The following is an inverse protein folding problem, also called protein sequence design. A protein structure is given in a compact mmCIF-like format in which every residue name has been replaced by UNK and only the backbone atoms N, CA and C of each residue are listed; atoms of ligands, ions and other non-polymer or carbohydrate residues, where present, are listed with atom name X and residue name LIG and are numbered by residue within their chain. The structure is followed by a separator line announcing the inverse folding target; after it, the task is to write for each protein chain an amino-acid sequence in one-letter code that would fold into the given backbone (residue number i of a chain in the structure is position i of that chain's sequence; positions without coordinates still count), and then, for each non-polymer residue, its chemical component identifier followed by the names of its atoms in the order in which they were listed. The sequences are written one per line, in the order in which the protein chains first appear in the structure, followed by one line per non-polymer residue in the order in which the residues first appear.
data_IF_092150953469
#
_entry.id   IF_092150953469
#
_cell.length_a   1.000
_cell.length_b   1.000
_cell.length_c   1.000
_cell.angle_alpha   90.00
_cell.angle_beta   90.00
_cell.angle_gamma   90.00
#
_symmetry.space_group_name_H-M   'P 1'
#
loop_
_entity.id
_entity.type
_entity.pdbx_description
1 polymer ?
#
# COMPACT_ATOMS: atom_id res chain seq x y z
N UNK A 1 -7.67 10.73 5.61
CA UNK A 1 -6.56 11.30 4.75
C UNK A 1 -6.36 12.28 5.25
N UNK A 2 -4.69 12.48 6.13
CA UNK A 2 -4.00 13.66 6.60
C UNK A 2 -3.74 15.11 5.98
N UNK A 3 -3.80 16.12 6.29
CA UNK A 3 -3.18 17.44 5.36
C UNK A 3 -2.10 16.90 4.91
N UNK A 4 -1.24 16.82 3.66
CA UNK A 4 -0.21 16.75 2.95
C UNK A 4 -0.11 15.26 2.32
N UNK A 5 -0.81 14.27 2.98
CA UNK A 5 -0.78 12.85 2.29
C UNK A 5 -0.82 13.40 0.97
N UNK A 6 -1.54 14.01 0.52
CA UNK A 6 -1.88 13.64 -0.94
C UNK A 6 -1.33 14.56 -1.88
N UNK A 7 -0.33 15.89 -1.53
CA UNK A 7 0.75 16.58 -1.58
C UNK A 7 2.16 15.13 -1.83
N UNK A 8 1.99 14.77 -0.40
CA UNK A 8 3.25 13.92 -0.94
C UNK A 8 3.08 12.49 -1.62
N UNK A 9 2.38 12.15 -1.92
CA UNK A 9 1.55 10.51 -3.05
C UNK A 9 2.09 11.16 -3.95
N UNK A 10 1.21 12.55 -4.36
CA UNK A 10 1.19 12.86 -5.90
C UNK A 10 3.30 13.41 -6.44
N UNK A 11 4.14 13.82 -5.56
CA UNK A 11 5.56 14.16 -5.52
C UNK A 11 5.67 12.93 -5.87
N UNK A 12 5.21 11.32 -6.02
CA UNK A 12 5.79 10.01 -6.19
C UNK A 12 4.96 9.68 -7.61
N UNK A 13 3.92 9.93 -7.22
CA UNK A 13 2.63 8.35 -8.47
C UNK A 13 1.56 10.40 -8.65
N UNK A 14 2.21 10.49 -10.10
CA UNK A 14 1.51 12.16 -10.27
C UNK A 14 -0.09 12.19 -10.55
N UNK A 15 -0.27 10.61 -11.49
CA UNK A 15 -1.50 10.27 -11.86
C UNK A 15 -2.34 10.41 -10.37
N UNK A 16 -3.57 10.79 -10.51
CA UNK A 16 -4.63 10.78 -9.34
C UNK A 16 -6.02 10.10 -9.90
N UNK A 17 -6.21 8.53 -9.06
CA UNK A 17 -7.37 7.95 -9.12
C UNK A 17 -7.95 8.15 -7.98
N UNK A 18 -9.33 8.27 -7.63
CA UNK A 18 -10.14 8.68 -6.29
C UNK A 18 -11.15 7.20 -6.14
N UNK A 19 -11.22 6.90 -4.82
CA UNK A 19 -12.27 5.33 -5.02
C UNK A 19 -13.38 6.15 -4.31
N UNK A 20 -14.41 5.70 -4.75
CA UNK A 20 -16.01 6.71 -4.76
C UNK A 20 -16.03 8.19 -4.11
N UNK A 21 -16.44 7.91 -2.83
CA UNK A 21 -16.16 9.05 -1.93
C UNK A 21 -15.02 9.90 -1.64
N UNK A 22 -14.14 9.34 -1.99
CA UNK A 22 -12.71 10.14 -1.86
C UNK A 22 -12.79 11.11 -2.88
N UNK A 23 -13.20 10.83 -3.85
CA UNK A 23 -13.62 12.29 -5.12
C UNK A 23 -13.41 13.68 -4.30
N UNK A 24 -14.27 13.79 -3.06
CA UNK A 24 -14.46 14.93 -2.82
C UNK A 24 -13.15 15.44 -2.33
N UNK A 25 -12.10 14.56 -1.72
CA UNK A 25 -10.78 15.34 -1.12
C UNK A 25 -10.22 15.83 -2.52
N UNK A 26 -10.48 14.94 -3.72
CA UNK A 26 -9.51 15.72 -5.12
C UNK A 26 -10.26 17.51 -5.35
N UNK A 27 -11.72 16.96 -5.56
CA UNK A 27 -12.37 18.08 -5.99
C UNK A 27 -12.32 19.37 -4.92
N UNK A 28 -11.98 18.98 -3.64
CA UNK A 28 -11.88 20.49 -2.76
C UNK A 28 -10.58 20.93 -2.73
N UNK A 29 -9.36 20.14 -2.89
CA UNK A 29 -8.45 20.68 -3.44
C UNK A 29 -7.97 20.80 -4.67
N UNK A 30 -9.11 21.12 -5.37
CA UNK A 30 -8.86 21.28 -7.06
C UNK A 30 -7.83 20.96 -8.36
N UNK A 31 -7.95 19.31 -7.66
CA UNK A 31 -6.41 18.16 -8.18
C UNK A 31 -7.22 17.87 -9.72
N UNK A 32 -6.96 17.78 -10.61
CA UNK A 32 -7.22 17.02 -11.97
C UNK A 32 -7.15 15.53 -11.25
N UNK A 33 -8.47 15.09 -11.67
CA UNK A 33 -8.35 13.44 -11.46
C UNK A 33 -8.43 13.01 -12.97
N UNK A 34 -8.09 11.66 -13.44
CA UNK A 34 -7.99 10.69 -14.10
C UNK A 34 -9.25 9.60 -14.02
N UNK A 35 -9.82 9.75 -12.77
CA UNK A 35 -10.91 8.65 -12.48
C UNK A 35 -11.60 8.29 -11.25
N UNK A 36 -13.06 7.90 -10.81
CA UNK A 36 -13.05 7.68 -9.99
C UNK A 36 -13.64 6.43 -10.27
N UNK A 37 -13.62 5.32 -9.23
CA UNK A 37 -13.56 4.20 -9.46
C UNK A 37 -14.52 3.76 -7.89
N UNK A 38 -15.14 3.09 -8.49
CA UNK A 38 -16.39 2.76 -7.17
C UNK A 38 -17.95 2.00 -7.70
N UNK A 39 -19.07 1.95 -6.74
CA UNK A 39 -20.01 1.59 -6.93
C UNK A 39 -21.27 3.17 -7.30
N UNK A 40 -20.42 4.19 -6.91
CA UNK A 40 -20.57 6.12 -6.49
C UNK A 40 -21.28 5.98 -5.53
N UNK A 41 -21.80 5.40 -4.28
CA UNK A 41 -22.95 5.28 -3.65
C UNK A 41 -22.46 6.02 -2.83
N UNK A 42 -21.62 6.59 -2.21
CA UNK A 42 -20.88 7.68 -1.52
C UNK A 42 -20.20 8.75 -1.80
N UNK A 43 -20.59 8.43 -3.25
CA UNK A 43 -20.02 10.45 -4.40
C UNK A 43 -21.20 10.86 -4.60
N UNK A 44 -21.59 12.02 -4.31
CA UNK A 44 -23.15 12.95 -3.65
C UNK A 44 -23.30 13.34 -4.87
N UNK A 45 -24.56 13.64 -5.59
CA UNK A 45 -24.61 13.95 -7.56
C UNK A 45 -24.22 15.22 -7.50
N UNK A 46 -24.02 16.34 -6.48
CA UNK A 46 -23.30 17.38 -7.18
C UNK A 46 -21.43 17.17 -7.31
N UNK A 47 -21.04 16.53 -6.58
CA UNK A 47 -19.62 15.90 -7.49
C UNK A 47 -19.48 15.11 -8.88
N UNK A 48 -21.13 13.88 -8.68
CA UNK A 48 -21.09 13.18 -9.64
C UNK A 48 -21.11 13.89 -10.95
N UNK A 49 -22.05 15.97 -10.93
CA UNK A 49 -22.55 16.41 -12.17
C UNK A 49 -20.88 17.24 -12.38
N UNK A 50 -19.78 17.62 -10.99
CA UNK A 50 -18.92 17.87 -11.54
C UNK A 50 -18.04 17.27 -12.57
N UNK A 51 -17.53 16.21 -11.82
CA UNK A 51 -16.76 15.22 -12.88
C UNK A 51 -17.00 14.51 -14.34
N UNK A 52 -18.00 14.75 -14.67
CA UNK A 52 -18.47 14.30 -16.15
C UNK A 52 -18.48 13.18 -16.14
N UNK A 53 -19.18 12.24 -16.91
CA UNK A 53 -19.35 10.54 -16.91
C UNK A 53 -18.12 10.13 -17.86
N UNK A 54 -17.21 10.39 -18.27
CA UNK A 54 -16.07 10.39 -18.56
C UNK A 54 -14.77 9.27 -17.78
N UNK A 55 -15.20 10.17 -16.40
CA UNK A 55 -14.39 9.94 -15.24
C UNK A 55 -14.70 9.32 -14.26
N UNK A 56 -16.31 8.87 -14.26
CA UNK A 56 -16.84 7.55 -13.52
C UNK A 56 -16.60 6.68 -14.13
N UNK A 57 -16.08 5.43 -13.16
CA UNK A 57 -15.79 4.32 -13.25
C UNK A 57 -16.65 3.25 -12.64
N UNK A 58 -18.23 2.97 -12.64
CA UNK A 58 -19.11 2.60 -11.70
C UNK A 58 -18.20 1.12 -12.04
N UNK A 59 -18.33 0.26 -10.83
CA UNK A 59 -18.26 -1.25 -10.48
C UNK A 59 -19.28 -1.63 -9.57
N UNK A 60 -20.28 -2.67 -10.12
CA UNK A 60 -21.04 -3.07 -9.17
C UNK A 60 -20.75 -4.30 -8.29
N UNK A 61 -19.30 -4.26 -8.57
CA UNK A 61 -19.20 -5.71 -7.71
C UNK A 61 -19.48 -5.25 -5.82
N UNK A 62 -19.86 -6.04 -5.11
CA UNK A 62 -20.35 -5.92 -4.02
C UNK A 62 -19.46 -6.56 -2.72
N UNK A 63 -18.80 -7.63 -3.19
CA UNK A 63 -17.72 -8.71 -2.44
C UNK A 63 -16.68 -7.84 -2.56
N UNK A 64 -16.33 -6.88 -3.12
CA UNK A 64 -14.76 -5.96 -2.64
C UNK A 64 -15.12 -4.51 -2.19
N UNK A 65 -14.14 -4.06 -1.30
CA UNK A 65 -13.86 -2.70 -1.23
C UNK A 65 -13.57 -1.50 -2.37
N UNK A 66 -13.56 -0.93 -2.21
CA UNK A 66 -13.11 0.30 -3.18
C UNK A 66 -11.51 0.63 -3.31
N UNK A 67 -10.77 0.01 -2.38
CA UNK A 67 -9.64 0.18 -2.40
C UNK A 67 -9.11 -1.19 -3.42
N UNK A 68 -9.56 -2.55 -3.10
CA UNK A 68 -9.57 -3.55 -3.79
C UNK A 68 -10.53 -3.04 -5.26
N UNK A 69 -11.20 -2.40 -5.52
CA UNK A 69 -11.44 -2.03 -6.91
C UNK A 69 -11.06 -1.45 -7.54
N UNK A 70 -10.30 -0.06 -6.73
CA UNK A 70 -9.02 0.55 -7.29
C UNK A 70 -7.86 -0.39 -8.39
N UNK A 71 -7.60 -1.16 -7.10
CA UNK A 71 -6.32 -2.17 -7.02
C UNK A 71 -6.50 -3.05 -7.82
N UNK A 72 -7.53 -3.60 -8.74
CA UNK A 72 -7.96 -4.22 -9.45
C UNK A 72 -8.03 -3.90 -11.16
N UNK A 73 -8.33 -2.25 -10.86
CA UNK A 73 -9.00 -1.36 -12.25
C UNK A 73 -7.80 -0.20 -12.41
N UNK A 74 -7.06 -0.08 -11.95
CA UNK A 74 -5.98 1.23 -12.33
C UNK A 74 -4.63 0.22 -13.13
N UNK A 75 -4.25 0.05 -13.82
CA UNK A 75 -3.04 -0.55 -14.31
C UNK A 75 -2.00 0.78 -14.78
N UNK A 76 -0.93 0.67 -13.77
CA UNK A 76 0.29 1.42 -13.23
C UNK A 76 1.13 0.90 -12.92
N UNK A 77 2.66 1.29 -13.02
CA UNK A 77 3.87 0.74 -12.37
C UNK A 77 4.10 0.54 -10.78
N UNK A 78 3.28 1.39 -10.18
CA UNK A 78 3.15 1.33 -8.94
C UNK A 78 1.90 2.19 -8.45
N UNK A 79 1.61 1.87 -7.20
CA UNK A 79 0.74 2.53 -6.92
C UNK A 79 0.58 3.15 -5.31
N UNK A 80 0.41 4.58 -5.16
CA UNK A 80 -0.04 5.06 -3.68
C UNK A 80 -1.01 5.19 -2.68
N UNK A 81 -1.49 4.38 -2.66
CA UNK A 81 -3.18 4.57 -1.89
C UNK A 81 -3.36 5.68 -0.25
N UNK A 82 -3.40 6.47 -0.44
CA UNK A 82 -3.97 8.00 0.20
C UNK A 82 -5.20 7.38 1.64
N UNK A 83 -5.28 7.76 2.54
CA UNK A 83 -6.61 7.31 2.93
C UNK A 83 -7.27 6.13 3.01
N UNK A 84 -6.57 5.17 3.21
CA UNK A 84 -7.05 3.92 3.49
C UNK A 84 -6.04 3.41 4.54
N UNK A 85 -5.56 3.59 5.27
CA UNK A 85 -5.60 3.50 6.63
C UNK A 85 -5.98 4.16 7.79
N UNK A 86 -6.13 3.42 8.90
CA UNK A 86 -7.08 3.60 10.03
C UNK A 86 -8.85 3.71 9.77
N UNK A 87 -8.86 4.30 10.63
CA UNK A 87 -10.47 4.63 10.21
C UNK A 87 -11.56 3.31 11.35
N UNK A 88 -12.28 2.81 10.32
CA UNK A 88 -12.89 1.45 11.00
C UNK A 88 -11.89 0.28 10.91
N UNK A 89 -11.57 -0.57 11.77
CA UNK A 89 -10.53 -1.55 11.64
C UNK A 89 -10.79 -2.80 11.01
N UNK A 90 -12.12 -3.15 10.40
CA UNK A 90 -12.29 -4.13 9.59
C UNK A 90 -12.02 -3.77 8.36
N UNK A 91 -11.94 -2.76 7.74
CA UNK A 91 -12.14 -2.08 6.31
C UNK A 91 -10.01 -1.87 6.55
N UNK A 92 -9.71 -1.30 7.46
CA UNK A 92 -8.27 -1.50 7.19
C UNK A 92 -7.65 -2.98 7.17
N UNK A 93 -8.40 -4.04 7.59
CA UNK A 93 -8.11 -5.35 7.71
C UNK A 93 -7.72 -5.63 6.25
N UNK A 94 -9.33 -5.50 5.37
CA UNK A 94 -9.60 -5.51 3.91
C UNK A 94 -8.58 -4.90 3.00
N UNK A 95 -8.18 -3.87 3.89
CA UNK A 95 -7.03 -3.05 2.80
C UNK A 95 -5.73 -4.11 2.84
N UNK A 96 -5.22 -4.45 3.85
CA UNK A 96 -4.03 -5.75 3.83
C UNK A 96 -4.22 -7.07 3.33
N UNK A 97 -5.36 -7.56 3.56
CA UNK A 97 -6.14 -8.48 3.04
C UNK A 97 -5.47 -8.19 1.10
N UNK A 98 -5.94 -7.57 0.63
CA UNK A 98 -6.09 -7.10 -0.48
C UNK A 98 -4.74 -6.55 -1.18
N UNK A 99 -4.02 -6.07 -0.22
CA UNK A 99 -2.20 -6.03 -1.12
C UNK A 99 -1.72 -7.82 -1.29
N UNK A 100 -1.70 -8.38 0.16
CA UNK A 100 -1.66 -9.86 -0.38
C UNK A 100 -2.58 -10.74 -1.70
N UNK A 101 -3.60 -10.95 -1.66
CA UNK A 101 -4.39 -11.12 -2.57
C UNK A 101 -3.98 -10.50 -3.87
N UNK A 102 -3.45 -9.63 -4.33
CA UNK A 102 -3.19 -8.75 -5.60
C UNK A 102 -1.44 -8.85 -5.59
N UNK A 103 -0.56 -9.01 -5.37
CA UNK A 103 0.83 -9.35 -5.41
C UNK A 103 1.62 -9.03 -6.51
N UNK A 104 1.00 -8.99 -7.60
CA UNK A 104 1.33 -8.11 -8.68
C UNK A 104 1.27 -6.33 -8.65
N UNK A 105 0.33 -6.62 -8.16
CA UNK A 105 -0.12 -4.82 -7.57
C UNK A 105 1.30 -4.12 -7.01
N UNK A 106 1.65 -3.82 -7.31
CA UNK A 106 2.96 -2.78 -6.64
C UNK A 106 2.15 -1.53 -6.12
N UNK A 107 1.92 -1.52 -4.44
CA UNK A 107 0.87 -0.84 -4.14
C UNK A 107 1.47 -0.45 -2.41
N UNK A 108 1.49 0.67 -2.53
CA UNK A 108 1.53 1.77 -1.10
C UNK A 108 1.04 2.31 -0.79
N UNK A 109 0.47 1.64 0.79
CA UNK A 109 -0.69 2.08 1.92
C UNK A 109 0.30 3.13 2.59
N UNK A 110 -0.61 4.76 2.45
CA UNK A 110 -0.01 5.66 3.44
C UNK A 110 -0.69 5.65 4.73
N UNK A 111 -0.44 5.67 5.60
CA UNK A 111 -0.66 5.92 6.92
C UNK A 111 -0.28 7.18 7.31
N UNK A 112 -0.45 7.72 8.45
CA UNK A 112 -0.26 8.92 8.90
C UNK A 112 1.04 8.63 9.84
N UNK A 113 1.31 7.99 10.26
CA UNK A 113 2.79 7.57 11.54
C UNK A 113 3.97 6.45 10.07
N UNK A 114 3.18 5.79 9.49
CA UNK A 114 3.86 4.86 8.94
C UNK A 114 3.11 4.00 7.48
N UNK A 115 3.77 3.38 6.45
CA UNK A 115 3.60 2.85 5.02
C UNK A 115 3.81 1.36 5.64
N UNK A 116 2.98 0.73 4.85
CA UNK A 116 2.23 -0.69 4.54
C UNK A 116 2.31 -0.95 2.81
N UNK A 117 3.37 -2.02 2.58
CA UNK A 117 3.22 -2.76 1.52
C UNK A 117 3.30 -4.36 1.20
N UNK A 118 2.93 -4.55 0.41
CA UNK A 118 3.28 -5.85 0.22
C UNK A 118 4.57 -6.15 -0.29
N UNK A 119 5.62 -7.09 0.37
CA UNK A 119 6.69 -7.35 0.18
C UNK A 119 7.13 -8.47 -0.95
N UNK A 120 8.09 -7.74 -2.01
CA UNK A 120 8.23 -8.17 -3.48
C UNK A 120 9.11 -9.69 -2.63
N UNK A 121 9.50 -10.58 -4.03
CA UNK A 121 10.36 -12.22 -4.11
C UNK A 121 11.30 -11.51 -3.40
N UNK A 122 12.11 -10.33 -3.71
CA UNK A 122 13.65 -9.85 -3.22
C UNK A 122 12.93 -8.38 -2.94
N UNK A 123 13.21 -7.69 -1.96
CA UNK A 123 13.76 -6.19 -1.68
C UNK A 123 14.92 -6.09 -0.89
N UNK A 124 15.26 -5.32 -1.53
CA UNK A 124 16.67 -4.21 -0.92
C UNK A 124 15.89 -2.52 -0.47
N UNK A 125 16.33 -2.36 0.61
CA UNK A 125 16.19 -0.94 0.96
C UNK A 125 17.47 -0.48 2.04
N UNK A 126 17.61 0.90 1.60
CA UNK A 126 18.94 1.41 2.00
C UNK A 126 18.21 2.80 3.37
N UNK A 127 18.29 2.39 4.17
CA UNK A 127 17.63 2.66 5.65
C UNK A 127 18.89 3.01 6.80
N UNK A 128 18.12 4.22 7.27
CA UNK A 128 19.13 4.70 8.43
C UNK A 128 19.48 3.14 10.08
N UNK A 129 20.12 3.18 10.54
CA UNK A 129 20.32 2.09 11.50
C UNK A 129 19.58 2.54 12.51
N UNK A 130 19.05 1.43 12.90
CA UNK A 130 17.94 1.93 14.33
C UNK A 130 16.18 2.56 13.59
N UNK A 131 15.76 2.14 12.35
CA UNK A 131 15.03 2.51 11.94
C UNK A 131 14.01 1.28 12.18
N UNK A 132 12.52 1.69 12.53
CA UNK A 132 11.60 0.45 13.06
C UNK A 132 11.24 0.02 11.42
N UNK A 133 11.12 -1.47 11.65
CA UNK A 133 11.33 -2.28 10.42
C UNK A 133 10.04 -3.86 10.75
N UNK A 134 8.57 -3.46 10.45
CA UNK A 134 8.01 -4.68 10.40
C UNK A 134 7.37 -5.44 9.62
N UNK A 135 7.57 -6.77 9.86
CA UNK A 135 7.07 -8.25 8.97
C UNK A 135 6.38 -9.04 9.64
N UNK A 136 4.63 -8.45 8.91
CA UNK A 136 3.84 -9.42 9.04
C UNK A 136 3.07 -10.24 7.99
N UNK A 137 3.39 -11.61 8.59
CA UNK A 137 3.12 -12.72 7.64
C UNK A 137 1.44 -12.73 7.48
N UNK A 138 1.09 -12.55 6.44
CA UNK A 138 -0.73 -12.90 5.55
C UNK A 138 -1.14 -14.34 5.20
N UNK A 139 0.35 -15.23 5.46
CA UNK A 139 0.16 -16.57 4.93
C UNK A 139 1.09 -17.29 5.98
N UNK A 140 1.07 -18.81 5.88
CA UNK A 140 2.44 -19.60 6.21
C UNK A 140 3.30 -19.21 5.75
N UNK A 141 4.61 -18.82 5.71
CA UNK A 141 5.74 -18.52 4.82
C UNK A 141 7.20 -18.52 5.31
N UNK A 142 8.68 -18.46 4.86
CA UNK A 142 9.60 -18.65 5.22
C UNK A 142 10.17 -17.55 4.22
N UNK A 143 11.32 -17.36 5.16
CA UNK A 143 12.17 -16.30 4.17
C UNK A 143 13.57 -16.34 4.24
N UNK A 144 14.85 -15.02 4.14
CA UNK A 144 15.96 -15.12 4.95
C UNK A 144 16.05 -12.95 4.89
N UNK A 145 17.16 -12.88 5.75
CA UNK A 145 17.19 -11.44 5.27
C UNK A 145 18.01 -10.90 6.29
N UNK A 146 18.65 -9.83 5.95
CA UNK A 146 19.82 -9.37 6.36
C UNK A 146 19.65 -7.46 6.93
N UNK A 147 20.18 -7.01 7.51
CA UNK A 147 20.46 -5.78 8.09
C UNK A 147 18.97 -4.95 9.06
N UNK A 148 18.96 -6.55 9.27
CA UNK A 148 17.74 -6.62 10.70
C UNK A 148 18.42 -7.09 12.15
N UNK A 149 18.01 -6.15 13.20
CA UNK A 149 18.39 -7.12 14.87
C UNK A 149 17.87 -8.56 14.91
N UNK A 150 16.81 -8.84 14.17
CA UNK A 150 16.20 -9.94 14.47
C UNK A 150 15.81 -10.77 12.97
N UNK A 151 16.66 -10.80 12.37
CA UNK A 151 16.62 -11.49 10.86
C UNK A 151 15.47 -12.52 10.62
N UNK A 152 15.03 -12.28 9.55
CA UNK A 152 13.76 -13.30 9.72
C UNK A 152 14.14 -15.14 9.05
N UNK A 153 15.67 -15.51 8.88
CA UNK A 153 16.31 -16.61 8.54
C UNK A 153 15.89 -17.73 9.85
N UNK A 154 15.63 -19.01 9.28
CA UNK A 154 15.10 -19.71 10.07
C UNK A 154 13.91 -19.56 11.21
N UNK A 155 13.15 -18.82 10.87
CA UNK A 155 11.55 -18.12 11.14
C UNK A 155 10.44 -19.10 10.42
N UNK A 156 9.68 -19.72 11.17
CA UNK A 156 8.41 -20.46 10.96
C UNK A 156 7.01 -19.24 10.68
N UNK A 157 7.23 -18.08 9.65
CA UNK A 157 6.26 -17.03 10.10
C UNK A 157 4.61 -17.55 9.68
N UNK A 158 3.67 -17.02 10.27
CA UNK A 158 2.33 -17.50 10.19
C UNK A 158 1.66 -16.71 11.00
N UNK A 159 0.66 -15.70 10.19
CA UNK A 159 -0.80 -14.96 10.50
C UNK A 159 -1.27 -15.14 12.23
N UNK A 160 -1.30 -16.26 12.39
CA UNK A 160 -1.46 -16.76 14.26
C UNK A 160 -0.09 -17.58 14.69
N UNK A 161 0.78 -17.52 14.52
CA UNK A 161 2.07 -18.03 14.69
C UNK A 161 3.31 -16.73 14.60
N UNK A 162 4.20 -17.09 14.53
CA UNK A 162 5.60 -15.95 14.95
C UNK A 162 5.69 -14.90 13.91
N UNK A 163 5.30 -13.70 14.05
CA UNK A 163 5.59 -12.43 13.55
C UNK A 163 6.80 -11.94 13.73
N UNK A 164 7.32 -10.63 13.19
CA UNK A 164 8.46 -9.69 12.96
C UNK A 164 7.97 -8.11 13.12
N UNK A 165 7.21 -8.65 14.10
CA UNK A 165 6.79 -6.77 14.61
C UNK A 165 7.84 -6.48 15.47
N UNK A 166 7.76 -5.06 15.39
CA UNK A 166 8.71 -3.90 16.45
C UNK A 166 10.27 -4.89 16.00
N UNK A 167 10.71 -5.19 15.05
CA UNK A 167 12.00 -4.95 14.84
C UNK A 167 12.36 -3.47 14.15
N UNK A 168 13.87 -3.51 13.73
CA UNK A 168 14.86 -2.21 13.63
C UNK A 168 15.79 -2.82 12.59
N UNK A 169 16.17 -1.60 11.78
CA UNK A 169 17.59 -2.23 11.08
C UNK A 169 19.01 -1.66 11.37
N UNK A 170 19.77 -2.69 11.21
CA UNK A 170 21.41 -2.44 11.83
C UNK A 170 22.15 -1.66 10.88
N UNK A 171 23.63 -1.55 10.93
CA UNK A 171 24.34 -0.96 10.37
C UNK A 171 23.63 -1.60 8.29
N UNK A 172 24.15 -0.75 7.71
CA UNK A 172 24.10 -1.73 6.36
C UNK A 172 22.68 -1.49 5.78
N UNK A 173 22.38 -2.30 4.37
CA UNK A 173 21.40 -2.44 3.90
C UNK A 173 20.49 -3.33 4.22
N UNK A 174 19.53 -3.25 4.53
CA UNK A 174 18.45 -3.97 4.42
C UNK A 174 18.17 -5.25 3.24
N UNK A 175 18.27 -6.88 3.59
CA UNK A 175 17.71 -7.36 2.37
C UNK A 175 16.92 -8.14 2.57
N UNK A 176 15.95 -8.68 1.71
CA UNK A 176 14.61 -9.56 2.58
C UNK A 176 14.21 -10.31 0.89
N UNK A 177 14.35 -11.94 1.11
CA UNK A 177 13.60 -12.21 0.48
C UNK A 177 12.55 -13.69 0.97
N UNK A 178 11.39 -13.29 0.07
CA UNK A 178 10.41 -14.60 0.89
C UNK A 178 10.23 -14.70 -1.07
N UNK A 179 10.08 -16.42 -0.84
CA UNK A 179 10.10 -17.06 -2.02
C UNK A 179 8.14 -17.22 -2.35
N UNK A 180 7.60 -17.35 -1.65
CA UNK A 180 6.23 -17.42 -1.75
C UNK A 180 5.31 -15.99 -0.96
N UNK A 181 4.27 -15.44 -1.59
CA UNK A 181 3.89 -14.07 -1.35
C UNK A 181 3.22 -14.20 -0.09
N UNK A 182 3.13 -13.05 0.81
CA UNK A 182 1.98 -13.35 1.96
C UNK A 182 2.91 -12.03 3.14
N UNK A 183 4.15 -11.60 2.93
CA UNK A 183 4.83 -10.85 3.98
C UNK A 183 4.11 -9.37 3.72
N UNK A 184 3.90 -8.66 4.58
CA UNK A 184 3.58 -7.27 4.75
C UNK A 184 4.81 -6.91 5.42
N UNK A 185 5.39 -5.58 4.75
CA UNK A 185 6.20 -5.01 5.51
C UNK A 185 5.94 -3.47 5.55
N UNK A 186 6.29 -2.91 7.14
CA UNK A 186 6.15 -1.92 7.42
C UNK A 186 7.23 -0.94 8.01
N UNK A 187 7.12 0.45 7.52
CA UNK A 187 8.03 1.35 8.00
C UNK A 187 7.90 2.47 7.99
N UNK A 188 8.39 3.73 9.20
CA UNK A 188 7.90 4.97 9.22
C UNK A 188 7.90 5.64 7.99
N UNK A 189 6.81 6.55 7.84
CA UNK A 189 6.38 7.00 7.16
C UNK A 189 7.27 8.09 6.18
N UNK A 190 8.28 8.83 6.97
CA UNK A 190 9.88 9.35 6.26
C UNK A 190 10.51 8.51 5.11
N UNK A 191 10.35 7.53 5.38
CA UNK A 191 10.94 6.89 4.41
C UNK A 191 10.11 6.19 3.05
N UNK A 192 9.16 6.62 3.00
CA UNK A 192 8.25 6.74 1.83
C UNK A 192 9.02 6.86 0.24
N UNK A 193 9.52 7.93 0.19
CA UNK A 193 10.67 8.07 -0.71
C UNK A 193 11.45 6.45 -1.24
N UNK A 194 11.70 6.41 -0.04
CA UNK A 194 12.78 4.66 -0.46
C UNK A 194 12.41 3.48 -0.48
N UNK A 195 10.93 3.42 0.44
CA UNK A 195 10.26 2.62 -0.08
C UNK A 195 9.43 2.18 -1.61
N UNK A 196 9.61 3.17 -2.28
CA UNK A 196 8.64 3.74 -3.42
C UNK A 196 10.28 3.26 -4.37
N UNK A 197 11.21 3.08 -3.99
CA UNK A 197 12.66 3.37 -4.92
C UNK A 197 12.75 1.91 -4.77
N UNK A 198 12.89 1.15 -4.03
CA UNK A 198 13.07 -0.11 -3.32
C UNK A 198 11.83 -1.06 -4.25
N UNK A 199 10.61 -0.67 -4.19
CA UNK A 199 9.49 -1.68 -4.48
C UNK A 199 9.70 -1.29 -6.71
N UNK A 200 10.13 -0.48 -6.45
CA UNK A 200 10.26 0.20 -8.50
C UNK A 200 11.50 -0.91 -8.92
N UNK A 201 12.74 -1.28 -8.15
CA UNK A 201 13.84 -1.72 -8.64
C UNK A 201 13.94 -3.69 -8.61
N UNK A 202 12.48 -3.85 -7.53
CA UNK A 202 12.46 -5.15 -7.05
C UNK A 202 11.61 -5.78 -8.39
N UNK A 203 12.34 -7.10 -8.09
CA UNK A 203 11.82 -8.30 -9.29
C UNK A 203 10.03 -8.04 -9.40
N UNK A 204 10.05 -8.36 -10.87
CA UNK A 204 8.10 -8.61 -10.46
C UNK A 204 8.04 -10.23 -10.10
N UNK A 205 7.01 -9.90 -9.24
CA UNK A 205 6.21 -10.95 -8.86
C UNK A 205 5.93 -12.26 -10.38
N UNK A 206 6.41 -13.20 -10.55
CA UNK A 206 6.36 -14.08 -11.82
C UNK A 206 5.03 -13.96 -12.20
#
# INVERSE_FOLDING_TARGET
MAPGDLDAALALAPGLVAADGGARHALAAGLPLQGVIGDMDSLPPEARSALGPELLHPVSDQDSTDFEKCLRAISAPFLIAAGFAGGRMDHHAAVLNALVRHPLQRCMVLGAEDICFHCPPELRLDLPEGTPLSLFPMAPLRGHGEGLHWPPGGIDFAPWGRIGTSNRTTAGPVRLAFPEPGMLVYLPRAHLAEAVRALDSAPDPG
#
